data_IF_690041980623
#
_entry.id   IF_690041980623
#
_cell.length_a   1.000
_cell.length_b   1.000
_cell.length_c   1.000
_cell.angle_alpha   90.00
_cell.angle_beta   90.00
_cell.angle_gamma   90.00
#
_symmetry.space_group_name_H-M   'P 1'
#
loop_
_entity.id
_entity.type
_entity.pdbx_description
1 polymer ?
#
# COMPACT_ATOMS: atom_id res chain seq x y z
N UNK A 1 -41.91 -21.95 -36.36
CA UNK A 1 -42.10 -21.85 -35.37
C UNK A 1 -40.98 -21.54 -34.35
N UNK A 2 -40.41 -20.62 -34.47
CA UNK A 2 -39.08 -20.49 -33.91
C UNK A 2 -38.97 -19.64 -32.97
N UNK A 3 -38.87 -20.35 -31.32
CA UNK A 3 -39.25 -19.37 -30.17
C UNK A 3 -37.57 -19.46 -30.25
N UNK A 4 -37.50 -18.01 -29.81
CA UNK A 4 -36.35 -17.18 -29.32
C UNK A 4 -36.54 -17.06 -27.86
N UNK A 5 -35.51 -17.93 -27.40
CA UNK A 5 -34.98 -18.15 -25.97
C UNK A 5 -34.23 -16.94 -26.17
N UNK A 6 -35.28 -16.16 -24.90
CA UNK A 6 -34.49 -14.65 -24.65
C UNK A 6 -33.41 -14.78 -23.73
N UNK A 7 -32.15 -14.68 -23.96
CA UNK A 7 -30.90 -14.56 -23.14
C UNK A 7 -31.19 -13.52 -22.88
N UNK A 8 -31.15 -13.88 -21.13
CA UNK A 8 -31.38 -12.76 -19.82
C UNK A 8 -30.21 -11.84 -19.70
N UNK A 9 -30.18 -10.78 -20.03
CA UNK A 9 -28.97 -9.96 -19.90
C UNK A 9 -28.17 -10.09 -18.52
N UNK A 10 -26.90 -10.56 -18.83
CA UNK A 10 -25.74 -10.61 -17.64
C UNK A 10 -26.42 -8.78 -17.09
N UNK A 11 -26.13 -9.12 -15.81
CA UNK A 11 -26.54 -7.58 -14.66
C UNK A 11 -24.82 -7.38 -15.08
N UNK A 12 -25.19 -6.06 -16.07
CA UNK A 12 -23.40 -5.38 -15.58
C UNK A 12 -23.25 -4.96 -14.97
N UNK A 13 -21.99 -5.28 -13.88
CA UNK A 13 -21.59 -5.04 -12.99
C UNK A 13 -21.24 -3.35 -13.04
N UNK A 14 -21.85 -2.54 -12.21
CA UNK A 14 -21.91 -1.47 -12.04
C UNK A 14 -20.93 -0.57 -11.16
N UNK A 15 -19.36 -0.74 -11.31
CA UNK A 15 -18.71 -0.44 -10.91
C UNK A 15 -18.73 1.12 -10.96
N UNK A 16 -18.38 1.59 -9.68
CA UNK A 16 -18.46 2.96 -9.41
C UNK A 16 -17.17 3.31 -8.84
N UNK A 17 -16.48 4.50 -8.75
CA UNK A 17 -15.29 4.85 -8.65
C UNK A 17 -15.95 6.24 -7.41
N UNK A 18 -15.27 6.55 -6.41
CA UNK A 18 -15.86 7.38 -6.21
C UNK A 18 -14.94 8.78 -6.53
N UNK A 19 -15.79 9.60 -6.62
CA UNK A 19 -15.56 10.96 -7.16
C UNK A 19 -15.06 12.41 -5.76
N UNK A 20 -13.61 12.19 -6.02
CA UNK A 20 -12.60 12.57 -5.07
C UNK A 20 -12.15 14.27 -4.94
N UNK A 21 -13.32 14.88 -6.39
CA UNK A 21 -13.15 16.11 -6.59
C UNK A 21 -14.04 16.88 -5.93
N UNK A 22 -14.25 17.96 -5.25
CA UNK A 22 -14.59 19.28 -4.68
C UNK A 22 -15.46 17.93 -3.06
N UNK A 23 -15.36 16.77 -2.87
CA UNK A 23 -15.74 15.61 -2.01
C UNK A 23 -15.32 16.71 -0.64
N UNK A 24 -15.89 16.24 0.14
CA UNK A 24 -15.78 16.60 1.95
C UNK A 24 -16.06 15.04 2.40
N UNK A 25 -15.39 15.32 3.37
CA UNK A 25 -15.27 14.12 4.83
C UNK A 25 -16.99 13.91 4.99
N UNK A 26 -17.76 14.07 4.83
CA UNK A 26 -19.38 13.65 5.28
C UNK A 26 -19.89 13.41 3.64
N UNK A 27 -19.36 14.05 2.48
CA UNK A 27 -19.50 12.97 1.01
C UNK A 27 -19.21 11.84 1.12
N UNK A 28 -17.84 11.39 1.44
CA UNK A 28 -17.27 10.58 1.63
C UNK A 28 -17.38 9.34 2.53
N UNK A 29 -18.05 9.90 4.00
CA UNK A 29 -18.91 8.68 5.21
C UNK A 29 -20.08 8.10 4.21
N UNK A 30 -21.08 9.19 3.71
CA UNK A 30 -21.82 8.77 3.54
C UNK A 30 -22.11 7.58 2.02
N UNK A 31 -20.72 7.69 1.57
CA UNK A 31 -20.92 6.85 0.15
C UNK A 31 -19.84 5.45 1.31
N UNK A 32 -19.30 5.82 1.81
CA UNK A 32 -18.78 4.28 2.65
C UNK A 32 -20.03 3.34 3.13
N UNK A 33 -20.66 4.34 4.07
CA UNK A 33 -21.84 4.01 4.96
C UNK A 33 -22.63 3.26 4.39
N UNK A 34 -23.02 3.62 2.84
CA UNK A 34 -24.20 3.00 1.81
C UNK A 34 -23.63 2.14 1.41
N UNK A 35 -22.26 1.78 1.66
CA UNK A 35 -21.73 0.51 0.96
C UNK A 35 -21.71 -0.38 2.40
N UNK A 36 -22.03 -0.16 3.12
CA UNK A 36 -21.78 -1.21 4.49
C UNK A 36 -20.49 -0.80 5.11
N UNK A 37 -19.68 0.13 5.16
CA UNK A 37 -18.77 0.32 5.96
C UNK A 37 -18.90 1.58 6.95
N UNK A 38 -18.75 0.84 8.52
CA UNK A 38 -19.16 1.78 9.43
C UNK A 38 -17.54 3.20 9.90
N UNK A 39 -17.77 4.11 8.78
CA UNK A 39 -16.51 5.02 8.89
C UNK A 39 -16.66 6.03 10.81
N UNK A 40 -17.20 5.67 11.61
CA UNK A 40 -17.42 5.85 12.58
C UNK A 40 -15.94 4.98 13.82
N UNK A 41 -15.91 4.19 12.94
CA UNK A 41 -14.32 3.84 14.03
C UNK A 41 -12.96 3.94 12.96
N UNK A 42 -13.26 5.11 12.30
CA UNK A 42 -11.91 5.91 11.68
C UNK A 42 -11.72 6.88 12.66
N UNK A 43 -10.63 6.62 13.79
CA UNK A 43 -10.18 7.06 14.39
C UNK A 43 -8.68 7.26 15.24
N UNK A 44 -8.51 8.63 15.16
CA UNK A 44 -6.59 8.72 15.32
C UNK A 44 -6.73 8.33 16.77
N UNK A 45 -7.52 8.87 17.37
CA UNK A 45 -7.14 8.45 19.04
C UNK A 45 -7.60 6.73 19.35
N UNK A 46 -7.73 6.13 18.67
CA UNK A 46 -7.56 4.52 18.53
C UNK A 46 -6.43 3.89 18.11
N UNK A 47 -5.46 4.89 17.28
CA UNK A 47 -4.72 4.30 16.54
C UNK A 47 -5.07 4.06 15.40
N UNK A 48 -6.16 3.94 14.75
CA UNK A 48 -6.49 4.34 13.53
C UNK A 48 -5.91 5.26 12.47
N UNK A 49 -6.17 5.22 11.01
CA UNK A 49 -6.72 6.78 10.27
C UNK A 49 -7.64 7.03 10.31
N UNK A 50 -7.93 8.46 10.20
CA UNK A 50 -9.46 9.07 10.13
C UNK A 50 -9.82 9.41 8.65
N UNK A 51 -11.14 10.00 8.55
CA UNK A 51 -11.93 10.17 6.82
C UNK A 51 -11.04 10.92 6.68
N UNK A 52 -10.59 12.16 7.07
CA UNK A 52 -9.70 13.14 6.64
C UNK A 52 -8.29 12.57 6.20
N UNK A 53 -7.78 11.24 6.90
CA UNK A 53 -6.62 11.00 6.26
C UNK A 53 -7.35 10.30 5.07
N UNK A 54 -8.27 9.53 4.68
CA UNK A 54 -9.01 8.50 3.51
C UNK A 54 -8.89 9.66 2.50
N UNK A 55 -9.52 10.75 3.07
CA UNK A 55 -10.26 11.77 1.95
C UNK A 55 -8.91 12.30 1.07
N UNK A 56 -7.58 12.76 1.59
CA UNK A 56 -6.15 13.13 1.38
C UNK A 56 -5.74 11.48 0.50
N UNK A 57 -5.72 10.56 0.88
CA UNK A 57 -5.20 9.51 0.32
C UNK A 57 -5.50 9.72 -0.89
N UNK A 58 -7.26 9.52 -1.28
CA UNK A 58 -7.65 9.55 -2.43
C UNK A 58 -7.61 10.96 -3.46
N UNK A 59 -7.07 11.46 -2.92
CA UNK A 59 -7.09 13.04 -3.76
C UNK A 59 -5.71 13.01 -4.09
N UNK A 60 -4.59 12.49 -3.10
CA UNK A 60 -3.26 12.41 -3.53
C UNK A 60 -3.25 11.11 -4.62
N UNK A 61 -4.09 10.61 -4.77
CA UNK A 61 -4.27 9.44 -6.24
C UNK A 61 -3.45 7.86 -5.22
N UNK A 62 -2.87 8.10 -4.21
CA UNK A 62 -2.12 7.18 -3.08
C UNK A 62 -3.53 6.12 -3.34
N UNK A 63 -4.92 5.98 -3.30
CA UNK A 63 -5.88 4.69 -3.69
C UNK A 63 -7.28 5.44 -4.68
N UNK A 64 -7.41 4.52 -4.69
CA UNK A 64 -8.85 4.36 -5.53
C UNK A 64 -9.81 3.51 -4.82
N UNK A 65 -10.74 4.62 -4.38
CA UNK A 65 -12.30 3.85 -3.92
C UNK A 65 -12.72 3.32 -4.67
N UNK A 66 -13.45 1.83 -5.25
CA UNK A 66 -14.25 1.78 -6.31
C UNK A 66 -15.35 0.72 -5.25
N UNK A 67 -16.78 1.10 -5.76
CA UNK A 67 -17.97 0.95 -4.98
C UNK A 67 -18.48 -0.46 -5.84
N UNK A 68 -19.32 -1.53 -5.67
CA UNK A 68 -19.43 -2.25 -6.64
C UNK A 68 -20.91 -2.41 -6.00
N UNK A 69 -22.29 -2.49 -6.98
CA UNK A 69 -23.67 -2.62 -6.77
C UNK A 69 -24.34 -4.71 -6.65
N UNK A 70 -22.95 -4.99 -6.71
CA UNK A 70 -22.90 -6.38 -6.23
C UNK A 70 -22.13 -7.10 -5.42
N UNK A 71 -22.58 -8.19 -5.22
CA UNK A 71 -22.07 -8.91 -3.80
C UNK A 71 -21.37 -9.88 -4.17
N UNK A 72 -19.95 -9.73 -4.88
CA UNK A 72 -19.40 -11.03 -5.80
C UNK A 72 -19.00 -12.28 -4.93
N UNK A 73 -18.59 -11.99 -3.66
CA UNK A 73 -17.81 -12.18 -2.72
C UNK A 73 -18.90 -12.72 -1.44
N UNK A 74 -20.06 -13.93 -1.08
CA UNK A 74 -20.66 -14.18 -0.07
C UNK A 74 -20.00 -13.77 1.00
N UNK A 75 -18.98 -12.87 1.56
CA UNK A 75 -18.11 -12.08 2.59
C UNK A 75 -19.78 -10.87 3.05
N UNK A 76 -20.26 -11.47 3.99
CA UNK A 76 -21.35 -10.65 4.90
C UNK A 76 -20.83 -9.13 4.55
N UNK A 77 -21.63 -8.74 3.41
CA UNK A 77 -22.89 -7.44 3.86
C UNK A 77 -24.15 -7.97 4.03
N UNK A 78 -24.72 -8.33 5.27
CA UNK A 78 -25.23 -9.59 5.52
C UNK A 78 -26.79 -9.59 4.68
N UNK A 79 -27.21 -8.62 3.89
CA UNK A 79 -28.81 -7.99 2.66
C UNK A 79 -28.32 -8.32 1.59
N UNK A 80 -26.80 -8.23 1.21
CA UNK A 80 -26.72 -8.87 -0.33
C UNK A 80 -26.88 -7.21 -1.12
N UNK A 81 -26.19 -6.08 -0.14
CA UNK A 81 -26.17 -4.90 -0.56
C UNK A 81 -24.61 -4.58 -1.20
N UNK A 82 -25.14 -2.93 -1.84
CA UNK A 82 -23.87 -2.43 -2.33
C UNK A 82 -22.00 -2.63 -1.75
N UNK A 83 -21.12 -2.61 -1.77
CA UNK A 83 -19.96 -2.93 -1.38
C UNK A 83 -19.05 -2.21 -1.53
N UNK A 84 -17.80 -2.03 -1.11
CA UNK A 84 -16.78 -0.93 -1.52
C UNK A 84 -15.35 -2.15 -1.18
N UNK A 85 -14.10 -1.63 -2.40
CA UNK A 85 -12.62 -1.96 -2.29
C UNK A 85 -11.82 -0.57 -2.03
N UNK A 86 -10.71 -0.45 -0.99
CA UNK A 86 -10.09 0.43 -1.78
C UNK A 86 -8.47 -0.20 -1.92
N UNK A 87 -8.29 0.38 -3.28
CA UNK A 87 -7.18 -0.26 -4.40
C UNK A 87 -5.92 1.03 -3.82
N UNK A 88 -4.57 -0.07 -3.78
CA UNK A 88 -3.57 0.71 -3.08
C UNK A 88 -2.56 -0.19 -4.04
N UNK A 89 -1.58 0.69 -4.90
CA UNK A 89 -0.24 0.22 -5.17
C UNK A 89 0.32 0.37 -4.56
N UNK A 90 1.45 -0.61 -4.33
CA UNK A 90 2.56 -0.29 -3.55
C UNK A 90 3.98 -1.33 -4.11
N UNK A 91 4.80 -0.08 -3.82
CA UNK A 91 6.23 -0.62 -4.28
C UNK A 91 6.81 -1.19 -2.74
N UNK A 92 7.26 -2.47 -3.02
CA UNK A 92 8.30 -3.06 -1.98
C UNK A 92 9.46 -3.45 -2.41
N UNK A 93 10.40 -3.00 -2.19
CA UNK A 93 12.16 -2.57 -2.69
C UNK A 93 12.69 -3.26 -1.92
N UNK A 94 13.39 -4.59 -2.24
CA UNK A 94 14.36 -4.86 -1.63
C UNK A 94 15.57 -4.38 -2.27
N UNK A 95 16.49 -3.28 -0.74
CA UNK A 95 17.74 -2.66 -1.33
C UNK A 95 19.07 -3.57 -0.91
N UNK A 96 19.86 -3.68 -1.88
CA UNK A 96 21.01 -4.21 -1.25
C UNK A 96 21.95 -3.52 -2.04
N UNK A 97 23.07 -3.74 -1.25
CA UNK A 97 24.45 -3.24 -1.32
C UNK A 97 25.06 -4.06 -2.56
N UNK A 98 26.15 -3.26 -3.26
CA UNK A 98 27.32 -3.81 -4.51
C UNK A 98 27.77 -4.82 -3.80
N UNK A 99 27.71 -6.23 -4.48
CA UNK A 99 28.32 -7.25 -3.64
C UNK A 99 27.74 -8.44 -2.72
N UNK A 100 26.64 -8.02 -2.38
CA UNK A 100 25.64 -8.24 -1.39
C UNK A 100 24.89 -9.82 -1.76
N UNK A 101 24.94 -10.84 -1.19
CA UNK A 101 24.27 -12.13 -1.34
C UNK A 101 22.96 -11.82 -1.69
N UNK A 102 21.70 -12.43 -2.42
CA UNK A 102 20.65 -12.19 -3.22
C UNK A 102 19.65 -12.37 -1.99
N UNK A 103 19.43 -12.42 -0.80
CA UNK A 103 18.93 -12.78 0.36
C UNK A 103 19.39 -12.09 1.37
N UNK A 104 20.12 -11.07 1.29
CA UNK A 104 20.51 -10.00 2.66
C UNK A 104 20.04 -8.77 1.64
N UNK A 105 18.95 -7.93 2.56
CA UNK A 105 18.25 -6.78 2.34
C UNK A 105 18.60 -6.01 3.57
N UNK A 106 18.30 -4.40 3.03
CA UNK A 106 17.76 -3.49 4.42
C UNK A 106 16.40 -4.15 4.64
N UNK A 107 16.13 -4.14 5.68
CA UNK A 107 15.02 -4.38 6.34
C UNK A 107 14.92 -2.47 7.31
N UNK A 108 13.63 -2.29 7.50
CA UNK A 108 13.06 -1.48 7.99
C UNK A 108 13.04 -2.17 9.57
N UNK A 109 13.43 -1.59 10.55
CA UNK A 109 13.19 -2.35 12.28
C UNK A 109 12.19 -1.59 12.79
N UNK A 110 12.17 -0.23 12.88
CA UNK A 110 11.19 0.87 13.43
C UNK A 110 11.42 2.01 13.04
N UNK A 111 9.98 2.88 13.11
CA UNK A 111 10.21 4.33 13.33
C UNK A 111 9.79 4.62 14.15
N UNK A 112 10.44 5.81 14.43
CA UNK A 112 10.22 7.41 15.49
C UNK A 112 9.53 8.14 15.13
N UNK A 113 8.27 8.61 15.40
CA UNK A 113 7.23 9.89 14.74
C UNK A 113 7.27 10.86 15.55
N UNK A 114 8.10 12.36 15.19
CA UNK A 114 7.57 13.45 16.18
C UNK A 114 8.25 13.93 17.70
N UNK A 115 8.33 14.39 18.19
CA UNK A 115 8.55 14.74 19.49
C UNK A 115 7.62 13.95 20.73
N UNK A 116 6.78 13.32 20.19
CA UNK A 116 6.33 12.34 21.05
C UNK A 116 7.36 10.70 21.29
N UNK A 117 8.29 10.68 20.25
CA UNK A 117 8.78 9.09 19.90
C UNK A 117 7.93 8.28 20.21
N UNK A 118 7.04 8.27 19.53
CA UNK A 118 6.15 7.47 19.37
C UNK A 118 6.89 6.39 18.59
N UNK A 119 6.97 4.88 19.07
CA UNK A 119 7.78 4.07 18.22
C UNK A 119 7.23 2.65 17.71
N UNK A 120 7.11 2.51 16.07
CA UNK A 120 6.11 1.30 15.67
C UNK A 120 7.33 0.24 15.08
N UNK A 121 6.81 -1.21 15.55
CA UNK A 121 7.69 -1.84 14.81
C UNK A 121 7.40 -2.15 13.35
N UNK A 122 8.23 -2.39 12.65
CA UNK A 122 8.06 -2.35 10.98
C UNK A 122 8.58 -3.63 10.24
N UNK A 123 9.32 -4.48 10.36
CA UNK A 123 10.31 -5.50 10.62
C UNK A 123 10.41 -5.75 8.96
N UNK A 124 10.08 -5.09 7.96
CA UNK A 124 9.78 -5.21 6.29
C UNK A 124 10.82 -4.43 5.52
N UNK A 125 10.92 -4.80 4.42
CA UNK A 125 11.48 -4.36 3.39
C UNK A 125 11.01 -2.55 2.79
N UNK A 126 11.85 -1.56 2.32
CA UNK A 126 11.67 -0.36 2.38
C UNK A 126 9.91 -0.39 0.99
N UNK A 127 9.34 0.36 1.79
CA UNK A 127 7.52 0.11 0.90
C UNK A 127 7.08 1.41 0.69
N UNK A 128 6.84 1.88 -0.29
CA UNK A 128 6.46 3.06 -0.55
C UNK A 128 4.92 2.56 -1.59
N UNK A 129 4.21 4.20 -1.13
CA UNK A 129 2.70 3.99 -2.27
C UNK A 129 3.11 4.51 -3.52
N UNK A 130 2.41 3.51 -4.94
CA UNK A 130 2.61 4.60 -5.84
C UNK A 130 1.68 5.68 -5.80
N UNK A 131 1.72 6.83 -6.18
CA UNK A 131 0.69 7.79 -6.84
C UNK A 131 0.11 8.03 -8.24
N UNK A 132 -1.20 8.57 -8.08
CA UNK A 132 -1.90 7.89 -9.54
C UNK A 132 -0.90 8.77 -10.85
N UNK A 133 -0.88 7.43 -11.50
CA UNK A 133 -0.38 7.37 -12.96
C UNK A 133 1.20 7.30 -12.86
N UNK A 134 1.74 6.83 -11.27
CA UNK A 134 3.26 6.97 -11.40
C UNK A 134 3.76 5.45 -11.67
N UNK A 135 4.57 5.01 -11.94
CA UNK A 135 5.17 3.99 -13.01
C UNK A 135 5.97 3.41 -11.39
N UNK A 136 5.57 2.12 -11.61
CA UNK A 136 6.61 1.31 -10.59
C UNK A 136 8.49 1.47 -10.40
N UNK A 137 8.79 1.99 -11.61
CA UNK A 137 10.63 2.21 -11.64
C UNK A 137 10.31 3.71 -11.27
N UNK A 138 9.52 4.75 -11.49
CA UNK A 138 9.47 6.06 -10.88
C UNK A 138 9.80 6.31 -9.55
N UNK A 139 8.54 5.12 -9.05
CA UNK A 139 8.16 5.28 -7.61
C UNK A 139 9.67 4.37 -6.72
N UNK A 140 10.60 4.07 -7.27
CA UNK A 140 11.93 2.95 -7.24
C UNK A 140 12.90 4.61 -6.41
N UNK A 141 13.18 5.30 -7.47
CA UNK A 141 14.12 5.85 -7.29
C UNK A 141 13.71 7.17 -6.14
N UNK A 142 12.45 7.41 -6.41
CA UNK A 142 11.48 7.86 -5.47
C UNK A 142 11.39 7.73 -3.97
N UNK A 143 11.46 6.65 -3.83
CA UNK A 143 11.71 5.82 -2.42
C UNK A 143 12.72 6.02 -1.40
N UNK A 144 14.18 5.55 -2.46
CA UNK A 144 14.85 5.54 -1.71
C UNK A 144 15.43 6.88 -1.58
N UNK A 145 15.17 8.09 -2.36
CA UNK A 145 15.59 9.28 -1.95
C UNK A 145 14.69 9.70 -0.80
N UNK A 146 13.25 9.53 -1.04
CA UNK A 146 12.62 9.86 0.30
C UNK A 146 13.05 8.81 1.56
N UNK A 147 12.92 7.85 2.27
CA UNK A 147 12.92 7.26 3.18
C UNK A 147 14.60 7.02 3.22
N UNK A 148 15.68 6.66 2.12
CA UNK A 148 17.19 6.64 2.60
C UNK A 148 17.87 8.42 2.57
N UNK A 149 17.51 9.04 1.89
CA UNK A 149 18.35 10.38 1.33
C UNK A 149 19.21 10.91 2.27
N UNK A 150 18.70 11.00 3.09
CA UNK A 150 19.15 11.65 4.63
C UNK A 150 20.86 10.63 5.21
N UNK A 151 20.47 9.41 4.49
CA UNK A 151 21.33 8.63 5.24
C UNK A 151 22.69 7.98 3.95
N UNK A 152 22.27 8.80 2.64
CA UNK A 152 23.07 8.18 1.30
C UNK A 152 24.30 9.67 1.44
N UNK A 153 25.21 9.05 0.35
CA UNK A 153 26.41 9.89 0.18
C UNK A 153 25.77 10.74 -0.96
N UNK A 154 26.37 11.92 -0.98
CA UNK A 154 25.84 12.69 -1.96
C UNK A 154 25.82 12.00 -3.58
N UNK A 155 26.62 11.08 -3.70
CA UNK A 155 26.90 10.46 -5.25
C UNK A 155 26.30 9.28 -5.27
N UNK A 156 24.92 9.03 -4.88
CA UNK A 156 24.26 7.62 -4.64
C UNK A 156 23.53 7.41 -5.80
N UNK A 157 23.26 6.06 -6.52
CA UNK A 157 22.54 5.67 -7.50
C UNK A 157 21.69 4.32 -7.19
N UNK A 158 20.82 4.11 -8.21
CA UNK A 158 20.44 3.25 -8.07
C UNK A 158 20.25 2.06 -9.09
N UNK A 159 20.71 0.86 -9.29
CA UNK A 159 20.30 -0.08 -10.06
C UNK A 159 19.12 -0.75 -9.90
N UNK A 160 18.16 -0.99 -10.87
CA UNK A 160 17.07 -1.74 -10.56
C UNK A 160 17.61 -2.89 -11.02
N UNK A 161 17.34 -4.05 -10.33
CA UNK A 161 17.34 -5.58 -10.62
C UNK A 161 16.40 -6.46 -11.37
N UNK A 162 15.66 -5.69 -12.86
CA UNK A 162 14.66 -5.76 -13.24
C UNK A 162 14.05 -7.26 -13.32
N UNK A 163 15.03 -8.50 -13.37
CA UNK A 163 14.61 -9.89 -13.71
C UNK A 163 13.76 -10.56 -12.09
N UNK A 164 14.20 -9.57 -11.27
CA UNK A 164 13.60 -10.07 -9.60
C UNK A 164 11.98 -9.14 -9.80
N UNK A 165 11.50 -8.84 -10.81
CA UNK A 165 10.20 -7.93 -10.45
C UNK A 165 9.02 -8.95 -10.58
N UNK A 166 8.38 -8.63 -8.83
CA UNK A 166 6.68 -9.97 -8.90
C UNK A 166 5.43 -8.44 -9.10
N UNK A 167 4.62 -8.63 -9.91
CA UNK A 167 3.02 -8.14 -9.20
C UNK A 167 2.70 -8.93 -8.33
N UNK A 168 2.03 -9.15 -7.10
CA UNK A 168 1.48 -9.50 -6.00
C UNK A 168 0.68 -9.00 -5.48
N UNK A 169 -0.95 -9.55 -5.91
CA UNK A 169 -2.26 -9.15 -5.68
C UNK A 169 -2.97 -9.38 -4.30
N UNK A 170 -2.80 -8.74 -3.15
CA UNK A 170 -3.39 -9.17 -1.85
C UNK A 170 -4.65 -8.21 -1.63
N UNK A 171 -5.08 -9.47 -0.89
CA UNK A 171 -6.74 -8.37 -0.26
C UNK A 171 -6.95 -8.63 1.23
N UNK A 172 -7.75 -7.40 1.61
CA UNK A 172 -7.04 -7.61 3.02
C UNK A 172 -8.42 -6.89 3.75
N UNK A 173 -8.83 -7.08 5.22
CA UNK A 173 -9.67 -5.92 5.67
C UNK A 173 -8.68 -4.78 6.33
N UNK A 174 -8.65 -3.35 5.97
CA UNK A 174 -7.82 -2.40 5.84
C UNK A 174 -7.43 -2.45 7.99
N UNK A 175 -6.37 -2.48 8.55
CA UNK A 175 -5.81 -1.83 9.73
C UNK A 175 -6.22 -0.61 9.89
N UNK A 176 -5.74 -0.15 8.44
CA UNK A 176 -5.79 1.74 9.33
C UNK A 176 -7.63 1.91 9.05
N UNK A 177 -8.27 1.39 8.21
CA UNK A 177 -9.65 1.53 7.61
C UNK A 177 -10.57 0.49 8.23
N UNK A 178 -10.94 0.43 9.32
CA UNK A 178 -11.44 -1.29 10.05
C UNK A 178 -12.66 -1.33 9.49
N UNK A 179 -13.26 -2.63 8.72
CA UNK A 179 -14.03 -3.12 7.86
C UNK A 179 -14.21 -2.40 6.64
N UNK A 180 -13.55 -1.54 6.02
CA UNK A 180 -13.13 -1.27 4.26
C UNK A 180 -12.08 -2.28 3.94
N UNK A 181 -12.58 -3.54 3.00
CA UNK A 181 -11.58 -3.95 2.37
C UNK A 181 -10.65 -3.39 1.36
N UNK A 182 -9.54 -3.70 1.62
CA UNK A 182 -8.47 -2.94 0.68
C UNK A 182 -8.17 -4.30 -0.09
N UNK A 183 -7.59 -3.93 -1.57
CA UNK A 183 -6.94 -4.65 -2.71
C UNK A 183 -5.78 -3.84 -2.85
N UNK A 184 -4.73 -4.73 -2.76
CA UNK A 184 -2.89 -4.35 -2.88
C UNK A 184 -2.46 -4.79 -4.11
N UNK A 185 -2.40 -3.83 -5.11
CA UNK A 185 -1.17 -4.40 -5.98
C UNK A 185 0.04 -3.94 -5.41
N UNK A 186 1.18 -5.40 -5.08
CA UNK A 186 2.19 -5.22 -4.44
C UNK A 186 3.53 -5.09 -5.59
N UNK A 187 4.09 -4.31 -6.12
CA UNK A 187 5.56 -4.07 -6.91
C UNK A 187 6.58 -4.71 -6.01
N UNK A 188 6.61 -5.95 -6.52
CA UNK A 188 8.16 -6.56 -5.58
C UNK A 188 9.50 -6.46 -6.19
N UNK A 189 10.42 -5.63 -6.12
CA UNK A 189 11.70 -5.73 -6.56
C UNK A 189 12.71 -5.20 -6.10
N UNK A 190 14.01 -5.95 -6.58
CA UNK A 190 15.29 -5.63 -6.04
C UNK A 190 15.87 -4.51 -6.57
N UNK A 191 16.65 -3.97 -5.97
CA UNK A 191 17.28 -3.24 -6.58
C UNK A 191 19.01 -2.82 -5.82
N UNK A 192 19.91 -2.58 -6.33
CA UNK A 192 21.56 -2.15 -5.89
C UNK A 192 21.51 -0.88 -5.57
N UNK A 193 21.45 -0.24 -4.32
CA UNK A 193 21.60 1.04 -3.88
C UNK A 193 23.26 1.26 -3.77
N UNK A 194 23.60 1.75 -4.45
CA UNK A 194 25.61 2.64 -4.45
C UNK A 194 25.42 3.83 -3.28
N UNK A 195 26.27 4.23 -2.34
CA UNK A 195 26.23 5.74 -1.74
C UNK A 195 25.27 5.34 -0.24
N UNK A 196 25.10 3.86 0.16
CA UNK A 196 24.43 3.60 1.57
C UNK A 196 25.64 3.34 2.64
N UNK A 197 25.05 3.95 3.76
CA UNK A 197 26.07 3.94 4.61
C UNK A 197 26.97 2.93 4.63
N UNK A 198 28.51 2.66 5.46
CA UNK A 198 28.91 1.46 5.48
C UNK A 198 28.81 0.34 6.63
N UNK A 199 27.93 0.66 7.50
CA UNK A 199 27.39 0.02 8.81
C UNK A 199 26.41 -1.01 8.20
N UNK A 200 26.13 -2.00 9.03
CA UNK A 200 24.82 -2.93 8.57
C UNK A 200 23.67 -2.86 9.30
N UNK A 201 23.85 -1.51 10.37
CA UNK A 201 22.67 -0.80 10.86
C UNK A 201 22.96 0.64 10.47
N UNK A 202 22.32 1.71 10.18
CA UNK A 202 22.13 3.03 10.40
C UNK A 202 20.38 3.57 10.65
N UNK A 203 20.42 4.96 10.96
CA UNK A 203 19.12 5.34 10.70
C UNK A 203 18.72 7.13 9.71
N UNK A 204 17.34 6.88 9.26
CA UNK A 204 17.24 7.75 8.12
C UNK A 204 15.98 8.98 8.78
N UNK A 205 16.11 10.13 8.23
CA UNK A 205 15.18 11.20 8.74
C UNK A 205 14.40 11.73 7.45
N UNK A 206 13.39 11.49 7.23
CA UNK A 206 12.41 12.14 6.23
C UNK A 206 11.57 12.85 6.90
N UNK A 207 11.39 14.10 6.27
CA UNK A 207 10.41 15.20 6.65
C UNK A 207 8.88 15.17 6.04
N UNK A 208 8.22 14.48 6.93
CA UNK A 208 6.60 14.22 6.55
C UNK A 208 5.56 15.64 7.07
N UNK A 209 4.81 15.69 6.70
CA UNK A 209 3.90 16.55 7.01
C UNK A 209 3.17 16.64 8.56
N UNK A 210 3.60 15.52 9.17
CA UNK A 210 3.40 14.94 10.50
C UNK A 210 4.70 15.56 11.65
N UNK A 211 5.46 15.98 10.65
CA UNK A 211 6.82 16.55 11.29
C UNK A 211 8.29 15.23 10.74
N UNK A 212 9.17 15.09 11.44
CA UNK A 212 10.10 14.03 11.46
C UNK A 212 9.94 12.29 11.42
N UNK A 213 9.95 12.34 10.54
CA UNK A 213 10.07 10.53 10.91
C UNK A 213 11.52 9.90 11.28
N UNK A 214 12.03 9.15 12.29
CA UNK A 214 13.11 8.58 11.99
C UNK A 214 12.64 6.66 11.64
N UNK A 215 13.62 6.57 10.69
CA UNK A 215 13.84 4.81 10.44
C UNK A 215 15.03 4.38 10.65
N UNK A 216 14.90 2.93 11.85
CA UNK A 216 16.05 2.28 11.56
C UNK A 216 16.02 1.47 10.62
N UNK A 217 17.38 1.05 10.20
CA UNK A 217 17.35 0.21 8.94
C UNK A 217 18.80 -1.11 9.10
N UNK A 218 18.34 -1.95 9.01
CA UNK A 218 19.69 -3.15 8.81
C UNK A 218 19.50 -4.32 7.79
N UNK A 219 20.22 -4.28 7.66
CA UNK A 219 21.03 -5.29 6.83
C UNK A 219 20.21 -6.96 7.29
N UNK A 220 19.94 -7.67 6.47
CA UNK A 220 19.17 -9.06 7.28
C UNK A 220 18.96 -9.71 6.58
N UNK A 221 18.92 -11.18 6.34
CA UNK A 221 18.31 -11.88 5.51
C UNK A 221 16.71 -11.97 5.34
N UNK A 222 16.35 -11.82 3.65
CA UNK A 222 14.98 -11.22 3.79
C UNK A 222 14.53 -12.25 2.79
N UNK A 223 13.63 -13.31 2.87
CA UNK A 223 12.96 -14.10 0.98
C UNK A 223 11.48 -12.99 1.21
N UNK A 224 11.21 -13.18 0.12
CA UNK A 224 10.26 -12.64 -0.03
C UNK A 224 8.92 -14.07 0.36
N UNK A 225 7.98 -13.60 0.92
CA UNK A 225 7.05 -14.54 1.72
C UNK A 225 6.18 -15.09 0.27
N UNK A 226 6.72 -15.93 -0.64
CA UNK A 226 5.87 -16.15 -1.95
C UNK A 226 4.94 -17.02 -1.78
N UNK A 227 4.17 -17.05 -0.83
CA UNK A 227 2.81 -17.53 -0.25
C UNK A 227 2.75 -19.03 -1.15
N UNK A 228 3.64 -19.89 -0.72
CA UNK A 228 3.73 -21.60 -0.97
C UNK A 228 2.82 -22.24 -0.34
N UNK A 229 1.51 -21.82 -0.27
CA UNK A 229 0.73 -22.63 -0.39
C UNK A 229 1.10 -23.87 -1.29
N UNK A 230 1.84 -24.96 -1.06
CA UNK A 230 1.53 -26.19 -1.59
C UNK A 230 0.18 -26.10 -2.36
N UNK A 231 -0.09 -26.54 -2.84
CA UNK A 231 -1.67 -27.06 -3.14
C UNK A 231 -1.49 -28.75 -3.02
N UNK A 232 -1.74 -28.97 -1.51
CA UNK A 232 -1.88 -30.12 -1.41
C UNK A 232 -2.01 -30.94 -2.65
N UNK A 233 -1.16 -32.02 -2.82
CA UNK A 233 -1.49 -32.86 -3.68
C UNK A 233 -2.48 -33.93 -3.11
#
# INVERSE_FOLDING_TARGET
MTTDVGATPRTYERMTRFACEGATTGTLGGWLTARGVDASRFDRARGTKNLEDLLIEVRSGESVLIGSDVNETGGVGADGGATCVRFVSVLTLRVRRPGSSADVCLIEKEQTFGKSELKRRRNRPLSEKLSAGEEWRECVERAVREELGSALKDDWSVDIVDDTYRLCVAEEISVSYPGLRSRFALHRVDAIVHGLPDEDEFESVEETPRGQLRATWKFEKFNWDDGSSEAAR
#
